data_IF_140126268667
#
_entry.id   IF_140126268667
#
_cell.length_a   1.000
_cell.length_b   1.000
_cell.length_c   1.000
_cell.angle_alpha   90.00
_cell.angle_beta   90.00
_cell.angle_gamma   90.00
#
_symmetry.space_group_name_H-M   'P 1'
#
loop_
_entity.id
_entity.type
_entity.pdbx_description
1 polymer ?
#
# COMPACT_ATOMS: atom_id res chain seq x y z
N UNK A 1 -19.61 -18.19 -7.68
CA UNK A 1 -18.90 -17.91 -8.89
C UNK A 1 -17.74 -17.53 -9.07
N UNK A 2 -16.57 -18.67 -9.74
CA UNK A 2 -14.85 -18.24 -9.55
C UNK A 2 -14.76 -16.75 -9.93
N UNK A 3 -13.97 -15.88 -9.44
CA UNK A 3 -13.76 -14.52 -10.11
C UNK A 3 -12.91 -15.13 -10.96
N UNK A 4 -13.61 -15.08 -12.72
CA UNK A 4 -12.20 -14.73 -13.43
C UNK A 4 -11.61 -13.67 -13.70
N UNK A 5 -10.52 -14.04 -13.20
CA UNK A 5 -9.40 -12.83 -13.44
C UNK A 5 -8.81 -12.96 -14.79
N UNK A 6 -9.58 -11.83 -15.45
CA UNK A 6 -9.00 -11.89 -16.80
C UNK A 6 -7.61 -11.75 -17.16
N UNK A 7 -6.83 -12.39 -17.31
CA UNK A 7 -4.93 -12.36 -17.89
C UNK A 7 -4.57 -11.35 -18.31
N UNK A 8 -3.96 -10.58 -17.93
CA UNK A 8 -3.18 -9.50 -18.56
C UNK A 8 -2.08 -9.48 -18.20
N UNK A 9 -1.25 -10.59 -19.16
CA UNK A 9 -0.14 -10.10 -19.57
C UNK A 9 0.77 -11.93 -19.96
N UNK A 10 0.70 -12.10 -21.24
CA UNK A 10 1.34 -12.71 -21.57
C UNK A 10 2.97 -12.37 -22.02
N UNK A 11 3.31 -11.95 -20.66
CA UNK A 11 4.86 -12.25 -20.53
C UNK A 11 5.06 -13.56 -19.23
N UNK A 12 5.02 -14.76 -20.06
CA UNK A 12 6.28 -15.90 -19.49
C UNK A 12 7.80 -15.28 -18.99
N UNK A 13 7.67 -14.33 -17.61
CA UNK A 13 8.98 -14.19 -16.92
C UNK A 13 8.77 -14.98 -16.22
N UNK A 14 8.98 -16.45 -16.28
CA UNK A 14 9.19 -17.65 -15.34
C UNK A 14 9.76 -17.03 -14.16
N UNK A 15 9.24 -17.41 -12.32
CA UNK A 15 9.51 -17.07 -11.20
C UNK A 15 11.15 -16.81 -11.04
N UNK A 16 12.13 -18.11 -11.84
CA UNK A 16 13.53 -17.67 -12.14
C UNK A 16 13.84 -16.45 -13.03
N UNK A 17 13.39 -15.80 -14.00
CA UNK A 17 13.47 -14.84 -14.66
C UNK A 17 12.78 -13.55 -13.95
N UNK A 18 11.89 -13.79 -13.12
CA UNK A 18 11.42 -12.12 -12.62
C UNK A 18 12.24 -12.08 -11.27
N UNK A 19 13.02 -13.50 -10.48
CA UNK A 19 13.91 -12.83 -9.51
C UNK A 19 15.26 -12.08 -10.01
N UNK A 20 15.20 -12.67 -11.37
CA UNK A 20 16.70 -11.86 -12.04
C UNK A 20 16.62 -9.94 -12.25
N UNK A 21 15.43 -10.49 -12.87
CA UNK A 21 14.55 -8.67 -13.51
C UNK A 21 14.97 -7.59 -11.84
N UNK A 22 13.92 -7.94 -10.83
CA UNK A 22 13.82 -7.40 -9.26
C UNK A 22 15.24 -7.32 -8.54
N UNK A 23 16.14 -8.45 -9.14
CA UNK A 23 17.60 -8.21 -8.01
C UNK A 23 18.15 -7.43 -9.45
N UNK A 24 18.35 -6.88 -10.10
CA UNK A 24 18.71 -6.25 -11.09
C UNK A 24 18.56 -4.95 -10.97
N UNK A 25 19.28 -4.09 -11.57
CA UNK A 25 18.75 -2.07 -11.61
C UNK A 25 17.19 -2.35 -12.38
N UNK A 26 17.50 -3.20 -13.78
CA UNK A 26 16.46 -3.00 -14.14
C UNK A 26 14.80 -3.57 -13.63
N UNK A 27 14.82 -3.74 -12.53
CA UNK A 27 13.50 -4.27 -11.33
C UNK A 27 13.07 -2.96 -10.64
N UNK A 28 14.15 -1.98 -10.50
CA UNK A 28 13.32 -0.44 -10.14
C UNK A 28 12.75 0.24 -11.04
N UNK A 29 12.84 -0.03 -12.69
CA UNK A 29 12.71 0.90 -13.72
C UNK A 29 11.22 -0.28 -13.88
N UNK A 30 11.22 -1.47 -13.86
CA UNK A 30 9.67 -1.82 -13.14
C UNK A 30 8.87 -1.06 -12.25
N UNK A 31 9.03 -1.12 -11.27
CA UNK A 31 8.18 -0.57 -10.59
C UNK A 31 7.79 1.12 -10.55
N UNK A 32 8.69 1.61 -10.86
CA UNK A 32 8.52 3.33 -11.36
C UNK A 32 7.85 3.21 -12.71
N UNK A 33 8.32 2.08 -13.83
CA UNK A 33 7.59 1.86 -15.41
C UNK A 33 5.78 1.99 -14.85
N UNK A 34 5.66 0.81 -13.82
CA UNK A 34 4.10 0.23 -13.46
C UNK A 34 3.69 1.66 -12.71
N UNK A 35 4.04 2.17 -11.92
CA UNK A 35 3.10 3.18 -11.35
C UNK A 35 2.60 4.70 -11.95
N UNK A 36 4.17 4.64 -13.29
CA UNK A 36 2.96 5.73 -14.49
C UNK A 36 2.17 4.95 -15.46
N UNK A 37 2.09 3.65 -15.63
CA UNK A 37 1.49 2.82 -16.52
C UNK A 37 0.14 2.44 -15.45
N UNK A 38 -0.81 3.58 -15.02
CA UNK A 38 -2.39 3.10 -14.81
C UNK A 38 -2.88 2.08 -14.97
N UNK A 39 -2.87 1.29 -16.42
CA UNK A 39 -3.77 0.45 -16.94
C UNK A 39 -3.34 -0.60 -16.59
N UNK A 40 -2.19 -0.96 -16.11
CA UNK A 40 -1.77 -2.07 -15.96
C UNK A 40 -1.75 -2.75 -14.60
N UNK A 41 -2.49 -3.79 -14.51
CA UNK A 41 -3.29 -4.51 -13.41
C UNK A 41 -4.09 -6.31 -13.33
N UNK A 42 -4.31 -6.63 -12.24
CA UNK A 42 -5.23 -7.93 -12.46
C UNK A 42 -6.71 -7.80 -12.38
N UNK A 43 -7.23 -6.37 -11.87
CA UNK A 43 -7.81 -5.94 -11.60
C UNK A 43 -8.53 -5.17 -13.36
N UNK A 44 -10.17 -5.52 -13.45
CA UNK A 44 -10.90 -5.06 -14.21
C UNK A 44 -11.62 -3.62 -13.99
N UNK A 45 -12.71 -4.00 -13.66
CA UNK A 45 -13.68 -2.92 -13.54
C UNK A 45 -13.30 -2.51 -12.33
N UNK A 46 -13.24 -3.33 -11.65
CA UNK A 46 -13.18 -3.42 -10.06
C UNK A 46 -11.69 -2.41 -9.61
N UNK A 47 -10.82 -1.95 -10.86
CA UNK A 47 -9.85 -1.08 -10.43
C UNK A 47 -10.90 0.21 -10.69
N UNK A 48 -11.49 0.63 -11.10
CA UNK A 48 -11.65 1.94 -10.98
C UNK A 48 -12.81 2.26 -9.96
N UNK A 49 -13.69 1.21 -9.46
CA UNK A 49 -14.51 0.91 -8.47
C UNK A 49 -13.62 1.07 -6.95
N UNK A 50 -12.40 0.96 -6.95
CA UNK A 50 -11.71 0.80 -5.91
C UNK A 50 -11.04 2.30 -5.72
N UNK A 51 -10.53 2.81 -6.85
CA UNK A 51 -10.17 3.86 -7.25
C UNK A 51 -11.31 4.79 -6.71
N UNK A 52 -12.07 5.16 -7.21
CA UNK A 52 -13.32 6.03 -7.03
C UNK A 52 -13.75 6.12 -5.62
N UNK A 53 -14.03 4.86 -5.09
CA UNK A 53 -14.67 4.60 -3.56
C UNK A 53 -13.51 5.11 -2.77
N UNK A 54 -12.22 4.85 -3.01
CA UNK A 54 -11.63 5.24 -2.20
C UNK A 54 -10.89 6.77 -1.54
N UNK A 55 -11.12 7.81 -3.38
CA UNK A 55 -11.74 9.13 -3.52
C UNK A 55 -12.69 9.41 -2.47
N UNK A 56 -13.39 8.89 -2.56
CA UNK A 56 -14.90 9.23 -2.20
C UNK A 56 -14.91 8.93 -0.68
N UNK A 57 -14.30 8.15 -0.15
CA UNK A 57 -13.90 7.87 1.71
C UNK A 57 -12.97 9.00 1.88
N UNK A 58 -11.94 8.97 1.27
CA UNK A 58 -10.81 10.49 2.19
C UNK A 58 -11.04 11.01 1.70
N UNK A 59 -12.15 12.00 0.52
CA UNK A 59 -11.84 13.13 0.29
C UNK A 59 -10.94 13.65 -0.44
N UNK A 60 -10.49 12.98 -1.65
CA UNK A 60 -9.57 13.40 -2.26
C UNK A 60 -9.53 13.13 -4.00
N UNK A 61 -9.29 13.94 -4.76
CA UNK A 61 -8.84 13.19 -6.25
C UNK A 61 -9.12 11.92 -6.74
N UNK A 62 -9.49 11.50 -7.41
CA UNK A 62 -9.11 9.63 -8.00
C UNK A 62 -7.67 9.98 -8.37
N UNK A 63 -7.10 11.30 -9.18
CA UNK A 63 -5.51 10.77 -9.45
C UNK A 63 -4.63 10.82 -8.14
N UNK A 64 -5.48 10.87 -7.02
CA UNK A 64 -4.13 11.04 -5.62
C UNK A 64 -4.53 9.71 -5.43
N UNK A 65 -4.97 8.89 -6.40
CA UNK A 65 -5.17 7.17 -5.47
C UNK A 65 -4.70 6.01 -6.94
N UNK A 66 -3.55 5.07 -6.02
CA UNK A 66 -3.35 4.41 -6.97
C UNK A 66 -3.07 2.98 -6.21
N UNK A 67 -3.47 2.14 -6.62
CA UNK A 67 -3.44 0.59 -6.07
C UNK A 67 -2.02 0.02 -6.49
N UNK A 68 -1.48 -0.68 -5.92
CA UNK A 68 0.16 -0.94 -5.33
C UNK A 68 0.13 -2.39 -5.12
N UNK A 69 1.64 -2.86 -4.70
CA UNK A 69 1.98 -4.14 -4.29
C UNK A 69 0.94 -5.31 -5.50
N UNK A 70 1.04 -6.78 -4.59
CA UNK A 70 0.59 -7.88 -5.61
C UNK A 70 -0.56 -7.59 -6.12
N UNK A 71 -1.45 -6.75 -5.50
CA UNK A 71 -2.91 -6.27 -6.62
C UNK A 71 -2.62 -5.29 -7.46
N UNK A 72 -1.06 -4.76 -7.90
CA UNK A 72 -0.97 -4.07 -9.08
C UNK A 72 -0.14 -5.86 -10.37
N UNK A 73 0.76 -5.82 -9.56
CA UNK A 73 1.99 -6.56 -10.07
C UNK A 73 1.44 -8.21 -10.83
N UNK A 74 0.53 -8.67 -9.90
CA UNK A 74 -0.16 -10.17 -9.99
C UNK A 74 0.78 -11.41 -9.39
N UNK A 75 1.50 -10.51 -8.41
CA UNK A 75 2.55 -11.36 -7.46
C UNK A 75 2.92 -10.23 -6.27
N UNK A 76 3.66 -11.36 -5.47
CA UNK A 76 4.32 -10.19 -4.20
C UNK A 76 5.87 -9.51 -4.45
N UNK A 77 6.22 -8.61 -4.72
CA UNK A 77 7.30 -8.03 -5.38
C UNK A 77 8.59 -8.14 -3.94
N UNK A 78 7.97 -8.44 -2.44
CA UNK A 78 8.77 -8.23 -1.15
C UNK A 78 8.59 -9.75 -0.86
N UNK A 79 10.38 -10.25 -0.35
CA UNK A 79 9.85 -10.89 0.78
C UNK A 79 9.11 -10.57 2.08
N UNK A 80 8.16 -11.24 2.83
CA UNK A 80 7.43 -11.17 4.18
C UNK A 80 8.30 -11.40 5.19
N UNK A 81 9.13 -10.61 6.43
CA UNK A 81 9.43 -10.54 7.44
C UNK A 81 8.76 -10.75 8.61
N UNK A 82 8.86 -11.79 9.73
CA UNK A 82 8.74 -11.68 10.66
C UNK A 82 10.07 -11.88 11.68
N UNK A 83 9.87 -10.86 12.91
CA UNK A 83 11.35 -11.07 13.70
C UNK A 83 12.81 -10.50 13.40
N UNK A 84 12.92 -10.13 12.03
CA UNK A 84 14.14 -10.09 11.13
C UNK A 84 14.11 -11.06 10.51
N UNK A 85 13.45 -12.25 10.04
CA UNK A 85 13.53 -13.59 9.47
C UNK A 85 12.48 -13.43 8.30
N UNK A 86 12.47 -14.10 7.14
CA UNK A 86 11.88 -13.83 5.72
C UNK A 86 11.23 -15.53 5.79
N UNK A 87 10.00 -15.32 6.22
CA UNK A 87 8.78 -16.40 6.42
C UNK A 87 8.67 -16.65 4.84
N UNK A 88 8.21 -15.40 3.96
CA UNK A 88 7.66 -15.79 3.06
C UNK A 88 8.40 -14.99 1.37
N UNK A 89 9.08 -15.97 0.76
CA UNK A 89 9.56 -15.39 0.05
C UNK A 89 8.80 -14.64 -1.71
N UNK A 90 9.69 -13.43 -1.65
CA UNK A 90 8.98 -12.58 -3.06
C UNK A 90 8.75 -13.73 -4.07
N UNK A 91 7.80 -12.86 -4.54
CA UNK A 91 6.87 -13.83 -6.55
C UNK A 91 6.22 -14.54 -6.49
N UNK A 92 5.32 -14.41 -4.73
CA UNK A 92 3.97 -15.33 -4.37
C UNK A 92 2.75 -14.76 -5.31
N UNK A 93 2.13 -15.60 -6.08
CA UNK A 93 1.41 -14.81 -7.32
C UNK A 93 0.00 -14.21 -6.13
N UNK A 94 -0.36 -13.53 -7.31
CA UNK A 94 -1.92 -12.51 -6.21
C UNK A 94 -2.66 -13.96 -5.95
N UNK A 95 -3.31 -13.79 -4.71
CA UNK A 95 -4.71 -14.99 -4.61
C UNK A 95 -5.65 -14.39 -3.39
N UNK A 96 -6.44 -15.05 -3.45
CA UNK A 96 -8.07 -14.44 -2.54
C UNK A 96 -7.24 -14.13 -1.17
N UNK A 97 -5.74 -14.68 -0.45
CA UNK A 97 -5.64 -14.29 0.87
C UNK A 97 -4.34 -13.31 0.28
N UNK A 98 -4.69 -12.76 -0.61
CA UNK A 98 -3.87 -11.39 -1.16
C UNK A 98 -4.73 -10.22 -0.69
N UNK A 99 -3.67 -9.05 0.76
CA UNK A 99 -4.55 -8.33 0.52
C UNK A 99 -4.46 -6.82 -0.94
N UNK A 100 -4.88 -5.77 -0.91
CA UNK A 100 -5.40 -4.87 -2.29
C UNK A 100 -4.57 -3.42 -1.00
N UNK A 101 -3.60 -3.30 -1.51
CA UNK A 101 -2.53 -2.12 -1.01
C UNK A 101 -2.65 -1.02 -1.78
N UNK A 102 -3.45 -0.24 -0.98
CA UNK A 102 -4.02 1.25 -2.10
C UNK A 102 -3.03 2.46 -1.25
N UNK A 103 -2.75 3.46 -2.28
CA UNK A 103 -1.33 4.68 -1.86
C UNK A 103 -2.40 5.78 -1.93
N UNK A 104 -2.27 6.95 -1.54
CA UNK A 104 -2.74 8.05 -1.39
C UNK A 104 -1.85 8.99 -1.74
N UNK A 105 -2.03 10.00 -2.37
CA UNK A 105 -0.69 10.81 -2.62
C UNK A 105 -1.08 12.41 -2.13
N UNK A 106 -1.62 12.76 -0.95
CA UNK A 106 -2.47 14.01 -0.29
C UNK A 106 -1.66 14.59 0.58
N UNK A 107 -0.90 16.44 -0.17
CA UNK A 107 -0.30 16.85 1.14
C UNK A 107 -1.50 17.17 1.91
N UNK A 108 -2.57 17.97 1.14
CA UNK A 108 -3.72 18.65 2.52
C UNK A 108 -4.09 17.43 3.28
N UNK A 109 -4.86 16.10 3.21
CA UNK A 109 -5.22 15.00 3.96
C UNK A 109 -4.05 14.70 4.93
N UNK A 110 -2.67 14.82 4.45
CA UNK A 110 -1.55 14.47 5.17
C UNK A 110 -1.32 15.08 6.39
N UNK A 111 -1.21 16.70 6.29
CA UNK A 111 -1.24 17.66 7.22
C UNK A 111 -2.53 17.86 8.03
N UNK A 112 -3.67 17.58 7.23
CA UNK A 112 -4.78 17.48 8.46
C UNK A 112 -5.10 16.74 9.35
N UNK A 113 -4.55 15.25 9.08
CA UNK A 113 -4.58 14.31 9.62
C UNK A 113 -3.42 14.37 10.69
N UNK A 114 -2.50 14.49 10.43
CA UNK A 114 -1.31 15.05 10.95
C UNK A 114 -1.41 16.49 12.12
N UNK A 115 -1.92 17.20 11.55
CA UNK A 115 -2.56 18.28 12.90
C UNK A 115 -3.63 17.42 13.70
N UNK A 116 -4.71 17.20 13.45
CA UNK A 116 -5.65 16.74 14.43
C UNK A 116 -4.78 15.55 15.25
N UNK A 117 -3.88 14.93 15.01
CA UNK A 117 -2.99 14.00 15.87
C UNK A 117 -2.70 14.94 16.59
N UNK A 118 -1.72 15.76 16.24
CA UNK A 118 -0.61 16.14 17.01
C UNK A 118 -1.71 17.18 18.52
N UNK A 119 -2.39 17.96 17.52
CA UNK A 119 -3.58 18.92 18.63
C UNK A 119 -3.95 17.92 19.82
N UNK A 120 -4.50 16.49 19.45
CA UNK A 120 -4.46 15.47 20.65
C UNK A 120 -3.56 15.05 20.81
N UNK A 121 -2.48 15.34 20.73
CA UNK A 121 -1.32 14.50 21.07
C UNK A 121 -1.23 14.52 22.83
N UNK A 122 -1.65 16.05 23.35
CA UNK A 122 -1.16 15.77 24.92
C UNK A 122 -2.17 14.69 25.66
N UNK A 123 -3.72 14.09 25.39
CA UNK A 123 -4.86 13.37 25.55
C UNK A 123 -3.94 11.66 25.08
N UNK A 124 -3.44 11.29 24.36
CA UNK A 124 -2.85 10.29 24.16
C UNK A 124 -1.17 9.47 24.19
N UNK A 125 -0.87 10.75 24.72
CA UNK A 125 1.00 10.17 25.03
C UNK A 125 1.15 9.35 26.04
N UNK A 126 0.54 8.84 26.81
CA UNK A 126 0.82 7.91 27.51
C UNK A 126 0.24 6.42 27.46
N UNK A 127 -0.94 6.28 26.90
CA UNK A 127 -1.71 5.02 26.70
C UNK A 127 -2.16 4.85 25.73
N UNK A 128 -2.07 5.44 24.26
CA UNK A 128 -2.81 5.46 22.97
C UNK A 128 -1.65 4.60 22.08
N UNK A 129 -0.45 4.97 21.89
CA UNK A 129 0.72 4.35 21.32
C UNK A 129 0.98 2.92 21.41
N UNK A 130 0.80 1.50 20.20
CA UNK A 130 1.76 0.61 21.02
C UNK A 130 3.18 0.77 20.70
N UNK A 131 4.04 1.35 19.87
CA UNK A 131 4.88 2.01 19.49
C UNK A 131 5.37 3.25 19.25
N UNK A 132 5.39 4.28 19.91
CA UNK A 132 5.05 6.08 19.44
C UNK A 132 6.87 6.44 18.95
N UNK A 133 7.77 5.26 18.97
CA UNK A 133 8.84 5.59 18.23
C UNK A 133 8.92 5.03 16.50
N UNK A 134 7.62 4.02 16.36
CA UNK A 134 7.70 3.71 14.98
C UNK A 134 6.57 4.63 14.46
N UNK A 135 5.72 5.33 15.01
CA UNK A 135 5.28 6.38 14.73
C UNK A 135 5.44 7.42 14.28
N UNK A 136 6.29 7.62 15.18
CA UNK A 136 7.46 8.80 14.54
C UNK A 136 8.61 8.64 13.73
N UNK A 137 8.86 7.75 13.37
CA UNK A 137 9.67 7.62 12.62
C UNK A 137 9.02 7.17 10.88
N UNK A 138 7.30 6.87 10.92
CA UNK A 138 7.07 7.03 9.60
C UNK A 138 6.71 7.98 9.16
N UNK A 139 6.32 9.27 10.77
CA UNK A 139 6.04 10.26 10.16
C UNK A 139 7.17 10.80 9.66
N UNK A 140 8.63 11.20 10.25
CA UNK A 140 9.47 11.83 9.36
C UNK A 140 9.96 11.60 7.93
N UNK A 141 9.13 10.08 7.70
CA UNK A 141 9.23 9.45 6.60
C UNK A 141 8.12 10.18 5.38
N UNK A 142 7.15 10.62 6.00
CA UNK A 142 6.75 11.55 4.88
C UNK A 142 5.40 10.09 4.89
N UNK A 143 4.58 9.49 5.56
CA UNK A 143 3.64 8.68 5.36
C UNK A 143 2.90 8.02 6.47
N UNK A 144 1.42 7.37 6.63
CA UNK A 144 0.94 7.12 7.30
C UNK A 144 -0.07 6.22 7.16
N UNK A 145 -0.33 4.92 8.28
CA UNK A 145 -1.56 3.69 7.83
C UNK A 145 -2.62 4.31 9.37
N UNK A 146 -3.21 3.73 9.45
CA UNK A 146 -4.36 3.06 10.42
C UNK A 146 -3.63 2.80 11.25
N UNK A 147 -2.96 1.57 11.43
CA UNK A 147 -2.13 0.90 12.43
C UNK A 147 -0.87 1.87 13.41
N UNK A 148 -0.48 2.95 12.15
CA UNK A 148 0.67 3.68 12.99
C UNK A 148 -0.36 4.87 13.66
N UNK A 149 -1.48 5.31 13.50
CA UNK A 149 -2.21 6.23 14.26
C UNK A 149 -2.64 5.66 15.67
N UNK A 150 -2.29 6.22 17.14
CA UNK A 150 -2.78 6.09 18.30
C UNK A 150 -3.71 5.37 17.96
N UNK A 151 -4.29 4.50 18.77
CA UNK A 151 -5.57 3.12 18.46
C UNK A 151 -6.71 3.92 19.29
N UNK A 152 -6.47 5.16 20.40
CA UNK A 152 -7.72 5.58 20.82
C UNK A 152 -8.13 6.98 20.34
N UNK A 153 -7.48 7.43 19.26
CA UNK A 153 -7.45 8.29 17.96
C UNK A 153 -8.54 8.01 17.01
N UNK A 154 -9.54 9.44 16.85
CA UNK A 154 -10.77 8.65 16.21
C UNK A 154 -10.46 8.43 14.76
N UNK A 155 -9.06 8.86 13.88
CA UNK A 155 -8.58 8.49 12.46
C UNK A 155 -8.51 7.13 13.06
N UNK A 156 -7.72 6.45 13.73
CA UNK A 156 -7.84 5.17 13.59
C UNK A 156 -8.61 4.13 13.06
N UNK A 157 -9.88 4.58 14.31
CA UNK A 157 -10.83 3.44 13.97
C UNK A 157 -11.82 3.84 12.68
N UNK A 158 -12.13 5.16 12.20
CA UNK A 158 -12.30 5.64 10.90
C UNK A 158 -11.78 5.20 9.91
N UNK A 159 -10.79 5.27 9.68
CA UNK A 159 -9.34 4.65 9.05
C UNK A 159 -10.21 3.28 8.36
N UNK A 160 -10.18 2.56 9.24
CA UNK A 160 -10.13 0.61 9.22
C UNK A 160 -11.49 0.49 8.88
N UNK A 161 -12.61 1.78 8.98
CA UNK A 161 -13.60 1.51 8.79
C UNK A 161 -14.27 2.08 7.38
N UNK A 162 -13.36 2.98 6.66
CA UNK A 162 -13.09 3.18 5.54
C UNK A 162 -12.52 2.21 4.09
N UNK A 163 -11.30 1.56 5.29
CA UNK A 163 -10.70 0.45 4.00
C UNK A 163 -11.72 -0.34 3.67
N UNK A 164 -12.87 -1.25 4.93
CA UNK A 164 -13.92 -1.92 5.22
C UNK A 164 -14.71 -1.45 4.03
N UNK A 165 -15.18 -0.47 3.98
CA UNK A 165 -16.44 0.45 3.18
C UNK A 165 -15.67 0.07 1.54
N UNK A 166 -14.44 0.58 1.44
CA UNK A 166 -14.02 0.14 0.23
C UNK A 166 -13.96 -1.49 -0.24
N UNK A 167 -13.55 -2.00 0.36
CA UNK A 167 -13.20 -3.55 0.06
C UNK A 167 -15.00 -4.06 -0.32
N UNK A 168 -15.65 -3.67 0.71
CA UNK A 168 -17.68 -4.14 0.62
C UNK A 168 -17.59 -3.33 -0.95
N UNK A 169 -17.75 -2.35 -1.20
CA UNK A 169 -18.16 -1.90 -2.67
C UNK A 169 -17.07 -2.51 -3.55
N UNK A 170 -16.11 -2.15 -3.69
CA UNK A 170 -15.55 -2.38 -5.07
C UNK A 170 -15.36 -4.34 -5.29
N UNK A 171 -14.86 -4.93 -4.60
CA UNK A 171 -14.65 -5.80 -4.52
C UNK A 171 -15.64 -7.10 -3.44
N UNK A 172 -16.43 -6.83 -3.16
CA UNK A 172 -17.46 -7.24 -2.46
C UNK A 172 -17.32 -8.13 -1.20
N UNK A 173 -16.01 -7.52 -0.54
CA UNK A 173 -15.74 -8.09 1.01
C UNK A 173 -14.45 -8.88 1.05
N UNK A 174 -14.29 -9.44 -0.59
CA UNK A 174 -13.25 -10.60 -1.15
C UNK A 174 -11.99 -10.47 -0.73
N UNK A 175 -11.65 -9.85 -0.52
CA UNK A 175 -10.43 -8.87 0.13
C UNK A 175 -9.81 -8.06 0.98
N UNK A 176 -8.87 -7.89 1.93
CA UNK A 176 -8.65 -6.99 2.26
C UNK A 176 -8.20 -6.05 1.86
N UNK A 177 -8.85 -4.49 1.92
CA UNK A 177 -7.86 -3.40 1.70
C UNK A 177 -6.93 -2.44 2.74
N UNK A 178 -5.86 -2.20 2.47
CA UNK A 178 -4.82 -1.64 3.31
C UNK A 178 -4.32 -0.58 2.72
N UNK A 179 -5.00 0.74 3.38
CA UNK A 179 -4.30 2.33 2.52
C UNK A 179 -3.25 2.72 3.68
N UNK A 180 -2.32 3.44 2.36
CA UNK A 180 -1.34 3.92 3.21
C UNK A 180 -1.52 4.94 2.49
N UNK A 181 -0.93 6.28 3.33
CA UNK A 181 -1.37 7.92 2.91
C UNK A 181 0.09 8.42 3.20
N UNK A 182 0.63 9.26 2.17
CA UNK A 182 1.90 9.65 1.64
C UNK A 182 1.67 10.99 1.19
N UNK A 183 2.44 12.23 2.13
CA UNK A 183 2.71 14.02 2.11
C UNK A 183 2.49 13.98 0.65
N UNK A 184 3.17 13.61 -0.17
CA UNK A 184 3.53 13.45 -1.68
C UNK A 184 4.44 13.06 -2.48
N UNK A 185 4.71 12.96 -3.77
CA UNK A 185 5.84 12.35 -4.68
C UNK A 185 6.98 11.82 -3.70
N UNK A 186 7.81 12.49 -3.32
CA UNK A 186 8.87 12.26 -2.77
C UNK A 186 9.48 11.41 -1.75
N UNK A 187 8.34 11.29 -0.95
CA UNK A 187 8.19 10.39 -0.07
C UNK A 187 7.55 9.22 -0.07
N UNK A 188 6.94 9.30 -1.44
CA UNK A 188 6.62 7.40 -2.13
C UNK A 188 7.88 7.16 -2.27
N UNK A 189 8.42 7.54 -3.55
CA UNK A 189 9.48 7.47 -3.90
C UNK A 189 10.45 6.89 -3.35
N UNK A 190 10.72 7.59 -2.28
CA UNK A 190 11.92 7.55 -1.31
C UNK A 190 11.61 5.89 -0.59
N UNK A 191 10.34 5.84 -0.12
CA UNK A 191 9.89 4.54 0.66
C UNK A 191 10.10 3.16 -0.36
N UNK A 192 9.87 3.67 -1.91
CA UNK A 192 10.05 2.83 -2.38
C UNK A 192 11.50 2.26 -3.04
N UNK A 193 12.33 3.57 -2.99
CA UNK A 193 13.86 3.11 -3.33
C UNK A 193 14.65 2.54 -1.98
N UNK A 194 13.99 2.89 -0.56
CA UNK A 194 14.24 2.33 1.02
C UNK A 194 14.19 0.70 0.46
N UNK A 195 12.73 0.58 0.07
CA UNK A 195 12.12 -1.30 -0.40
C UNK A 195 13.31 -1.75 -1.39
N UNK A 196 13.88 -1.07 -1.96
CA UNK A 196 15.06 -1.60 -3.17
C UNK A 196 16.31 -1.80 -2.50
N UNK A 197 16.95 -1.31 -2.04
CA UNK A 197 17.98 -1.54 -1.39
C UNK A 197 17.92 -2.66 -0.34
N UNK A 198 17.00 -2.94 0.27
CA UNK A 198 16.16 -4.57 0.98
C UNK A 198 16.07 -5.41 0.30
N UNK A 199 15.71 -5.11 -1.06
CA UNK A 199 15.91 -6.60 -1.64
C UNK A 199 17.04 -6.48 -2.66
N UNK A 200 18.02 -5.41 -2.76
CA UNK A 200 19.08 -5.99 -3.49
C UNK A 200 20.02 -5.95 -2.60
N UNK A 201 20.05 -5.87 -1.33
CA UNK A 201 21.18 -5.76 0.15
C UNK A 201 21.47 -7.52 0.26
N UNK A 202 20.55 -8.50 -0.93
CA UNK A 202 20.63 -9.84 0.08
C UNK A 202 20.23 -9.63 1.61
N UNK A 203 18.90 -10.40 1.66
CA UNK A 203 19.16 -11.33 2.07
C UNK A 203 20.95 -11.60 3.06
#
# INVERSE_FOLDING_TARGET
MPILFSTPIEALISYSSLKEVISSDQGFDFLEWTINHRDVGIFGKERDELVSETARQFGVDEDCVHIMGSARYGFSPTPKLLNGEIIKLPGRPFSEESDVDITIISTQLFDTIWQDVYDRFPYFRKYSFRDFSQFSEFLYRGWMRADQIPFRHPWYRRWREKSVAISDYAIGSKLEVSVALFRNDYFMKRKLEGTKHTMMSGY
#
